data_IF_444601881207
#
_entry.id   IF_444601881207
#
_cell.length_a   1.000
_cell.length_b   1.000
_cell.length_c   1.000
_cell.angle_alpha   90.00
_cell.angle_beta   90.00
_cell.angle_gamma   90.00
#
_symmetry.space_group_name_H-M   'P 1'
#
loop_
_entity.id
_entity.type
_entity.pdbx_description
1 polymer ?
#
# COMPACT_ATOMS: atom_id res chain seq x y z
N UNK A 1 15.54 16.95 18.10
CA UNK A 1 14.16 16.36 18.50
C UNK A 1 13.04 16.94 18.85
N UNK A 2 12.92 17.28 20.25
CA UNK A 2 12.40 18.15 21.14
C UNK A 2 11.25 18.97 19.98
N UNK A 3 11.48 20.05 19.23
CA UNK A 3 10.26 20.61 18.49
C UNK A 3 9.60 19.88 17.62
N UNK A 4 10.21 18.68 17.07
CA UNK A 4 9.04 17.87 16.48
C UNK A 4 8.26 16.86 17.24
N UNK A 5 8.79 16.62 18.33
CA UNK A 5 7.57 15.66 18.68
C UNK A 5 6.85 16.67 19.63
N UNK A 6 6.67 17.93 19.79
CA UNK A 6 5.57 18.68 20.40
C UNK A 6 4.89 18.98 19.47
N UNK A 7 5.11 19.27 18.29
CA UNK A 7 4.33 19.08 16.79
C UNK A 7 3.22 17.98 17.02
N UNK A 8 3.51 17.30 17.16
CA UNK A 8 2.96 15.55 17.47
C UNK A 8 2.21 15.85 18.20
N UNK A 9 2.43 15.74 19.78
CA UNK A 9 1.61 16.04 20.74
C UNK A 9 0.11 17.08 20.37
N UNK A 10 0.42 18.23 19.87
CA UNK A 10 -0.45 19.01 19.67
C UNK A 10 -1.51 18.67 18.61
N UNK A 11 -1.13 17.62 17.58
CA UNK A 11 -2.13 17.08 17.08
C UNK A 11 -2.86 16.53 17.26
N UNK A 12 -3.31 16.17 18.99
CA UNK A 12 -3.72 14.84 19.40
C UNK A 12 -4.47 15.72 20.67
N UNK A 13 -4.60 16.86 20.32
CA UNK A 13 -5.15 17.77 21.80
C UNK A 13 -6.55 17.22 21.23
N UNK A 14 -7.81 17.58 22.39
CA UNK A 14 -9.08 17.11 22.56
C UNK A 14 -9.77 15.56 21.99
N UNK A 15 -8.60 15.08 21.45
CA UNK A 15 -9.10 13.40 21.11
C UNK A 15 -9.24 12.56 22.67
N UNK A 16 -10.44 11.33 22.30
CA UNK A 16 -10.19 10.19 23.52
C UNK A 16 -9.37 9.51 23.08
N UNK A 17 -8.44 8.63 23.66
CA UNK A 17 -7.76 7.68 23.37
C UNK A 17 -6.05 7.98 22.56
N UNK A 18 -5.70 8.79 23.50
CA UNK A 18 -4.65 9.81 22.91
C UNK A 18 -3.04 8.96 22.66
N UNK A 19 -2.65 8.53 23.99
CA UNK A 19 -1.06 8.20 24.03
C UNK A 19 -1.15 7.01 23.20
N UNK A 20 -1.83 6.26 22.56
CA UNK A 20 -1.38 5.05 21.91
C UNK A 20 -1.30 5.70 20.05
N UNK A 21 -1.96 6.57 19.88
CA UNK A 21 -1.78 7.50 18.55
C UNK A 21 -0.75 8.03 18.57
N UNK A 22 -0.51 8.70 19.54
CA UNK A 22 0.26 9.24 19.97
C UNK A 22 1.82 8.56 19.98
N UNK A 23 2.05 7.69 20.58
CA UNK A 23 3.19 6.45 20.42
C UNK A 23 3.32 6.51 19.13
N UNK A 24 2.04 5.87 18.42
CA UNK A 24 2.58 5.55 17.17
C UNK A 24 3.24 6.18 15.76
N UNK A 25 2.70 7.60 15.97
CA UNK A 25 2.85 8.94 15.42
C UNK A 25 4.54 8.93 15.77
N UNK A 26 5.01 8.74 17.30
CA UNK A 26 6.61 9.10 17.53
C UNK A 26 7.24 7.48 16.52
N UNK A 27 6.59 6.37 16.38
CA UNK A 27 7.30 5.63 16.48
C UNK A 27 7.63 5.66 14.99
N UNK A 28 6.63 5.84 13.98
CA UNK A 28 6.71 6.25 12.84
C UNK A 28 7.39 7.06 12.02
N UNK A 29 7.75 7.95 12.80
CA UNK A 29 8.87 9.05 12.34
C UNK A 29 10.35 8.61 13.02
N UNK A 30 10.35 7.79 14.10
CA UNK A 30 11.78 7.20 14.40
C UNK A 30 12.07 6.12 13.96
N UNK A 31 11.37 5.23 14.05
CA UNK A 31 11.17 3.76 13.93
C UNK A 31 11.35 2.99 15.38
N UNK A 32 11.44 3.92 16.29
CA UNK A 32 11.67 3.34 17.79
C UNK A 32 10.87 4.67 18.70
N UNK A 33 10.36 4.38 20.08
CA UNK A 33 10.41 5.56 21.43
C UNK A 33 11.51 5.92 22.03
N UNK A 34 12.33 7.03 21.09
CA UNK A 34 13.52 7.60 22.24
C UNK A 34 12.71 7.87 23.75
N UNK A 35 13.71 8.14 24.46
CA UNK A 35 13.28 8.01 25.99
C UNK A 35 13.10 9.40 25.96
N UNK A 36 14.00 10.63 25.20
CA UNK A 36 13.54 12.42 25.23
C UNK A 36 12.65 12.27 24.83
N UNK A 37 12.30 11.47 24.05
CA UNK A 37 10.74 11.95 23.07
C UNK A 37 9.48 11.16 24.36
N UNK A 38 9.35 10.17 24.70
CA UNK A 38 8.60 9.61 26.05
C UNK A 38 8.60 11.22 26.89
N UNK A 39 9.73 11.58 27.11
CA UNK A 39 9.96 12.30 28.21
C UNK A 39 8.97 14.01 27.84
N UNK A 40 9.22 14.13 26.49
CA UNK A 40 8.64 15.52 26.25
C UNK A 40 6.57 14.96 26.04
N UNK A 41 6.39 13.69 25.73
CA UNK A 41 4.90 13.37 26.09
C UNK A 41 4.63 13.80 27.10
N UNK A 42 5.20 13.18 28.25
CA UNK A 42 5.04 13.01 30.26
C UNK A 42 4.81 14.20 30.22
N UNK A 43 6.09 15.53 29.74
CA UNK A 43 5.31 16.89 30.41
C UNK A 43 4.57 17.61 29.58
N UNK A 44 4.21 17.28 28.92
CA UNK A 44 3.34 18.25 27.69
C UNK A 44 1.73 17.31 27.75
N UNK A 45 1.40 15.99 28.26
CA UNK A 45 0.48 15.48 28.38
C UNK A 45 -0.08 15.37 29.88
N UNK A 46 1.12 15.66 30.95
CA UNK A 46 1.07 15.20 32.38
C UNK A 46 0.62 13.84 32.24
N UNK A 47 0.69 13.10 31.67
CA UNK A 47 0.66 11.55 31.76
C UNK A 47 2.03 10.93 32.65
N UNK A 48 2.00 10.64 33.66
CA UNK A 48 3.26 10.06 34.47
C UNK A 48 4.12 8.60 33.52
N UNK A 49 5.37 9.64 33.22
CA UNK A 49 6.20 8.83 32.99
C UNK A 49 6.00 6.82 32.70
N UNK A 50 5.85 6.72 33.85
CA UNK A 50 5.91 5.26 34.06
C UNK A 50 4.61 4.58 33.35
N UNK A 51 3.12 5.06 33.57
CA UNK A 51 2.13 5.03 32.89
C UNK A 51 2.52 5.23 31.48
N UNK A 52 3.18 5.84 30.67
CA UNK A 52 3.74 5.95 29.46
C UNK A 52 4.47 4.50 29.25
N UNK A 53 6.11 4.28 29.73
CA UNK A 53 6.65 3.31 29.87
C UNK A 53 5.50 1.68 29.84
N UNK A 54 4.27 1.64 30.99
CA UNK A 54 3.38 0.66 31.02
C UNK A 54 2.96 0.28 29.43
N UNK A 55 2.59 1.33 28.74
CA UNK A 55 2.00 1.07 27.72
C UNK A 55 2.78 0.61 26.65
N UNK A 56 3.99 1.47 26.73
CA UNK A 56 4.79 1.11 25.27
C UNK A 56 5.31 -0.26 25.66
N UNK A 57 5.61 -1.06 26.86
CA UNK A 57 6.06 -2.12 26.93
C UNK A 57 5.10 -3.30 26.52
N UNK A 58 3.73 -2.90 27.33
CA UNK A 58 2.77 -3.80 27.15
C UNK A 58 2.41 -4.01 25.20
N UNK A 59 1.87 -3.02 25.05
CA UNK A 59 1.89 -3.46 23.64
C UNK A 59 3.13 -3.85 22.71
N UNK A 60 2.89 -5.01 22.02
CA UNK A 60 4.22 -5.70 21.09
C UNK A 60 4.51 -4.82 19.65
N UNK A 61 4.07 -4.24 19.17
CA UNK A 61 3.88 -3.02 18.11
C UNK A 61 4.52 -2.03 18.47
N UNK A 62 4.48 -1.61 19.99
CA UNK A 62 5.92 -0.56 19.79
C UNK A 62 7.29 -1.32 20.16
N UNK A 63 8.38 -0.54 20.19
CA UNK A 63 9.84 -0.87 20.17
C UNK A 63 10.30 0.68 20.97
N UNK A 64 10.82 -0.12 21.93
CA UNK A 64 11.89 1.51 22.78
C UNK A 64 13.15 1.35 22.86
N UNK A 65 13.95 0.15 21.83
CA UNK A 65 15.12 0.37 21.04
C UNK A 65 15.16 0.40 20.10
N UNK A 66 15.98 1.07 19.16
CA UNK A 66 16.17 1.28 17.81
C UNK A 66 16.02 0.54 16.72
N UNK A 67 14.77 0.58 15.90
CA UNK A 67 14.98 -0.39 14.36
C UNK A 67 15.82 -0.02 13.46
N UNK A 68 15.98 -0.80 12.84
CA UNK A 68 16.47 -0.48 11.58
C UNK A 68 15.52 0.42 10.12
N UNK A 69 15.69 0.80 9.13
CA UNK A 69 14.76 1.20 7.98
C UNK A 69 13.53 0.23 8.13
N UNK A 70 13.84 -1.15 7.78
CA UNK A 70 12.93 -1.93 7.51
C UNK A 70 12.74 -2.80 8.31
N UNK A 71 11.74 -3.13 8.65
CA UNK A 71 11.06 -3.86 9.95
C UNK A 71 10.36 -5.00 9.29
N UNK A 72 11.35 -6.32 9.02
CA UNK A 72 11.01 -7.48 8.84
C UNK A 72 10.13 -8.53 9.57
N UNK A 73 8.64 -8.72 9.69
CA UNK A 73 7.70 -9.51 10.63
C UNK A 73 7.10 -11.10 9.92
N UNK A 74 7.84 -12.14 10.21
CA UNK A 74 7.73 -13.82 9.97
C UNK A 74 6.22 -13.30 10.53
N UNK A 75 5.36 -14.32 10.02
CA UNK A 75 4.18 -15.10 10.86
C UNK A 75 4.93 -16.34 11.26
N UNK A 76 4.72 -16.90 12.47
CA UNK A 76 5.15 -18.30 13.11
C UNK A 76 3.53 -18.97 13.64
N UNK A 77 2.62 -18.43 13.33
CA UNK A 77 1.32 -19.01 13.93
C UNK A 77 1.15 -20.54 13.34
N UNK A 78 0.34 -21.21 13.75
CA UNK A 78 0.16 -22.84 13.77
C UNK A 78 -0.18 -22.55 11.88
N UNK A 79 -1.14 -22.28 11.38
CA UNK A 79 -1.29 -22.53 9.87
C UNK A 79 0.03 -21.99 9.51
N UNK A 80 1.26 -20.93 9.46
CA UNK A 80 2.05 -20.74 8.96
C UNK A 80 2.83 -21.87 9.15
N UNK A 81 3.49 -21.94 10.31
CA UNK A 81 4.04 -23.44 11.21
C UNK A 81 4.17 -24.25 10.35
N UNK A 82 3.18 -24.70 10.18
CA UNK A 82 3.16 -25.96 9.44
C UNK A 82 2.98 -25.72 7.76
N UNK A 83 2.79 -24.93 7.13
CA UNK A 83 3.15 -24.44 6.56
C UNK A 83 4.75 -23.80 5.39
N UNK A 84 5.61 -23.96 6.64
CA UNK A 84 7.32 -23.57 6.23
C UNK A 84 7.62 -22.25 6.40
N UNK A 85 6.67 -21.59 7.62
CA UNK A 85 7.03 -20.60 8.43
C UNK A 85 8.11 -20.52 9.12
N UNK A 86 8.13 -21.49 9.72
CA UNK A 86 10.00 -21.65 10.64
C UNK A 86 11.21 -21.52 9.34
N UNK A 87 10.89 -22.36 8.25
CA UNK A 87 12.33 -22.16 6.93
C UNK A 87 12.05 -20.81 6.59
N UNK A 88 11.21 -19.80 6.34
CA UNK A 88 11.11 -19.09 5.87
C UNK A 88 11.81 -18.00 6.95
N UNK A 89 11.86 -17.84 8.27
CA UNK A 89 12.51 -17.61 9.16
C UNK A 89 13.71 -17.88 9.15
N UNK A 90 14.64 -19.17 9.01
CA UNK A 90 15.89 -19.43 9.13
C UNK A 90 16.14 -18.90 8.10
N UNK A 91 15.85 -19.11 6.95
CA UNK A 91 16.63 -18.31 5.72
C UNK A 91 16.42 -16.68 5.58
N UNK A 92 15.65 -16.16 6.21
CA UNK A 92 15.64 -14.90 6.95
C UNK A 92 17.35 -14.60 7.59
N UNK A 93 17.27 -15.39 8.47
CA UNK A 93 18.11 -15.05 9.79
C UNK A 93 19.75 -15.30 8.95
N UNK A 94 19.20 -15.95 7.80
CA UNK A 94 20.59 -16.81 7.15
C UNK A 94 20.99 -15.64 6.25
N UNK A 95 20.20 -15.06 5.76
CA UNK A 95 20.60 -14.03 4.73
C UNK A 95 20.86 -12.34 5.69
N UNK A 96 20.48 -12.38 6.57
CA UNK A 96 20.49 -10.81 7.43
C UNK A 96 21.71 -11.06 8.29
N UNK A 97 21.88 -12.53 8.50
CA UNK A 97 23.23 -12.51 9.27
C UNK A 97 23.07 -12.53 11.06
N UNK A 98 21.24 -12.14 11.63
CA UNK A 98 20.51 -11.92 12.66
C UNK A 98 19.57 -12.86 13.25
N UNK A 99 19.52 -12.50 14.52
CA UNK A 99 17.99 -13.45 14.93
C UNK A 99 16.86 -12.50 15.45
N UNK A 100 15.76 -13.42 15.23
CA UNK A 100 14.84 -12.78 15.75
C UNK A 100 14.49 -11.76 16.85
N UNK A 101 14.51 -10.52 16.66
CA UNK A 101 14.65 -9.34 17.73
C UNK A 101 15.64 -8.79 17.78
N UNK A 102 16.52 -8.76 17.11
CA UNK A 102 17.93 -7.99 16.24
C UNK A 102 17.89 -7.44 15.19
N UNK A 103 18.62 -6.23 15.15
CA UNK A 103 18.74 -5.13 13.96
C UNK A 103 20.06 -5.70 13.38
N UNK A 104 20.52 -5.39 12.67
CA UNK A 104 21.39 -5.59 11.14
C UNK A 104 22.73 -4.43 11.63
N UNK A 105 24.08 -4.57 11.28
CA UNK A 105 25.06 -3.49 11.98
C UNK A 105 24.51 -2.66 11.47
N UNK A 106 24.55 -2.37 10.43
CA UNK A 106 24.06 -1.14 9.36
C UNK A 106 22.87 -0.46 9.63
N UNK A 107 22.42 -0.70 10.58
CA UNK A 107 21.12 -0.55 10.83
C UNK A 107 19.83 -0.20 9.83
N UNK A 108 20.09 -1.85 8.57
CA UNK A 108 19.09 -1.68 7.46
C UNK A 108 18.18 -2.29 7.88
N UNK A 109 17.80 -3.77 8.13
CA UNK A 109 17.07 -4.23 8.41
C UNK A 109 16.62 -4.68 10.56
N UNK A 110 15.67 -4.82 10.71
CA UNK A 110 15.25 -5.20 12.40
C UNK A 110 14.12 -6.82 11.30
N UNK A 111 15.05 -8.04 12.09
CA UNK A 111 13.87 -9.04 12.01
C UNK A 111 13.30 -9.14 13.24
N UNK A 112 11.61 -9.76 13.14
CA UNK A 112 10.96 -10.03 14.26
C UNK A 112 10.24 -11.06 13.56
N UNK A 113 9.93 -11.45 14.40
CA UNK A 113 8.53 -13.17 14.92
C UNK A 113 7.23 -12.87 15.68
N UNK A 114 6.25 -13.20 14.87
CA UNK A 114 5.38 -12.85 15.16
C UNK A 114 4.16 -14.34 15.56
N UNK A 115 3.52 -14.28 16.48
CA UNK A 115 3.16 -15.57 16.72
C UNK A 115 1.32 -15.62 15.91
N UNK A 116 0.65 -14.46 15.70
CA UNK A 116 -0.40 -14.72 14.56
C UNK A 116 -0.69 -13.68 14.22
N UNK A 117 -0.54 -13.70 12.70
CA UNK A 117 -1.26 -12.29 12.03
C UNK A 117 -2.71 -12.48 11.79
N UNK A 118 -3.17 -13.60 11.92
CA UNK A 118 -5.00 -13.86 11.48
C UNK A 118 -5.39 -14.32 10.04
N UNK A 119 -4.53 -14.28 9.05
CA UNK A 119 -4.49 -14.02 7.66
C UNK A 119 -4.26 -15.53 7.14
N UNK A 120 -4.67 -16.45 7.93
CA UNK A 120 -4.26 -18.18 7.85
C UNK A 120 -4.18 -18.79 6.49
N UNK A 121 -5.30 -17.95 5.31
CA UNK A 121 -5.55 -18.00 3.84
C UNK A 121 -4.24 -17.76 2.99
N UNK A 122 -3.56 -16.88 3.44
CA UNK A 122 -2.04 -16.66 2.73
C UNK A 122 -0.89 -17.53 3.62
N UNK A 123 -0.92 -17.77 4.38
CA UNK A 123 0.18 -18.32 5.12
C UNK A 123 0.96 -19.63 3.56
N UNK A 124 2.69 -18.90 4.49
CA UNK A 124 3.19 -18.43 5.21
C UNK A 124 3.58 -16.86 4.84
N UNK A 125 3.64 -16.16 5.79
CA UNK A 125 3.03 -14.94 5.82
C UNK A 125 4.58 -14.13 6.14
N UNK A 126 5.27 -13.12 5.62
CA UNK A 126 5.83 -12.19 5.89
C UNK A 126 5.62 -10.79 5.89
N UNK A 127 5.91 -10.03 6.47
CA UNK A 127 5.59 -8.98 6.53
C UNK A 127 6.52 -7.40 6.75
N UNK A 128 7.15 -7.00 5.45
CA UNK A 128 7.93 -5.99 5.52
C UNK A 128 7.44 -4.48 5.29
N UNK A 129 7.48 -3.45 6.43
CA UNK A 129 6.99 -2.13 6.74
C UNK A 129 5.68 -2.06 6.23
N UNK A 130 5.04 -2.77 6.88
CA UNK A 130 3.92 -3.23 7.02
C UNK A 130 3.00 -3.99 5.44
N UNK A 131 3.85 -4.16 4.66
CA UNK A 131 3.05 -4.74 3.40
C UNK A 131 3.03 -6.09 3.76
N UNK A 132 2.14 -7.04 3.34
CA UNK A 132 1.90 -8.44 3.36
C UNK A 132 2.43 -9.14 2.10
N UNK A 133 3.34 -10.55 2.43
CA UNK A 133 3.76 -10.93 1.49
C UNK A 133 2.94 -12.68 1.57
N UNK A 134 2.65 -13.03 0.65
CA UNK A 134 1.71 -14.28 0.64
C UNK A 134 2.30 -15.70 0.44
N UNK A 135 2.16 -16.64 0.86
CA UNK A 135 2.81 -17.64 0.28
C UNK A 135 4.29 -17.87 0.29
N UNK A 136 4.94 -17.22 1.04
CA UNK A 136 6.61 -17.20 0.75
C UNK A 136 7.02 -17.88 1.16
N UNK A 137 8.10 -18.90 0.12
CA UNK A 137 9.12 -19.90 0.34
C UNK A 137 10.36 -18.81 0.53
N UNK A 138 11.27 -20.26 1.13
CA UNK A 138 12.67 -19.82 1.53
C UNK A 138 13.35 -19.51 0.36
N UNK A 139 12.82 -19.88 -0.97
CA UNK A 139 14.03 -18.58 -2.13
C UNK A 139 13.45 -17.77 -2.56
N UNK A 140 11.94 -17.35 -2.18
CA UNK A 140 11.67 -15.59 -2.35
C UNK A 140 12.01 -14.65 -1.04
N UNK A 141 12.55 -15.26 0.25
CA UNK A 141 13.10 -13.92 1.04
C UNK A 141 14.44 -13.47 0.13
N UNK A 142 15.13 -13.99 -0.75
CA UNK A 142 16.38 -13.39 -1.16
C UNK A 142 15.73 -12.14 -1.90
N UNK A 143 14.79 -12.30 -2.67
CA UNK A 143 14.04 -11.23 -3.53
C UNK A 143 13.32 -10.54 -2.89
N UNK A 144 12.82 -10.58 -2.04
CA UNK A 144 12.03 -9.65 -0.71
C UNK A 144 13.34 -8.44 0.55
N UNK A 145 14.51 -9.32 0.54
CA UNK A 145 15.58 -8.42 0.84
C UNK A 145 16.15 -7.29 -0.24
N UNK A 146 16.15 -8.14 -1.37
CA UNK A 146 17.07 -6.97 -2.86
C UNK A 146 16.02 -6.27 -3.32
N UNK A 147 14.79 -6.46 -3.19
CA UNK A 147 13.21 -5.41 -3.10
C UNK A 147 13.46 -3.88 -2.11
N UNK A 148 13.41 -4.56 -0.98
CA UNK A 148 13.66 -3.23 0.02
C UNK A 148 14.92 -2.83 0.01
N UNK A 149 16.17 -3.02 -0.09
CA UNK A 149 17.68 -2.89 -0.76
C UNK A 149 17.41 -1.80 -1.34
N UNK A 150 16.93 -1.95 -2.62
CA UNK A 150 16.78 -1.53 -4.09
C UNK A 150 16.19 -0.08 -3.79
N UNK A 151 15.67 0.00 -2.80
CA UNK A 151 14.09 1.29 -2.80
C UNK A 151 13.10 1.44 -3.97
N UNK A 152 13.28 -0.38 -4.62
CA UNK A 152 12.31 -0.30 -5.88
C UNK A 152 11.38 -0.98 -4.49
N UNK A 153 10.23 0.04 -4.32
CA UNK A 153 8.82 -0.80 -4.08
C UNK A 153 8.67 -2.11 -5.12
N UNK A 154 9.03 -3.28 -4.83
CA UNK A 154 8.36 -4.52 -4.94
C UNK A 154 6.84 -4.21 -4.67
N UNK A 155 5.99 -3.73 -5.00
CA UNK A 155 4.65 -3.46 -5.49
C UNK A 155 4.55 -5.19 -5.23
N UNK A 156 5.03 -6.04 -4.33
CA UNK A 156 4.68 -7.45 -4.38
C UNK A 156 3.16 -7.63 -4.99
N UNK A 157 2.83 -8.19 -5.57
CA UNK A 157 1.29 -8.10 -6.34
C UNK A 157 1.01 -9.26 -4.96
N UNK A 158 0.64 -8.59 -3.86
CA UNK A 158 -0.58 -9.03 -2.88
C UNK A 158 -1.66 -7.71 -3.56
N UNK A 159 -1.36 -7.50 -4.28
CA UNK A 159 -2.21 -6.50 -5.03
C UNK A 159 -3.51 -7.80 -4.92
N UNK A 160 -4.50 -8.06 -4.50
CA UNK A 160 -5.55 -8.23 -5.00
C UNK A 160 -5.83 -7.80 -6.22
N UNK A 161 -5.31 -8.56 -6.97
CA UNK A 161 -5.51 -8.46 -8.73
C UNK A 161 -7.36 -9.11 -9.16
N UNK A 162 -8.05 -7.93 -8.92
CA UNK A 162 -9.33 -8.72 -9.19
C UNK A 162 -10.19 -8.05 -10.51
N UNK A 163 -11.13 -8.31 -11.01
CA UNK A 163 -11.83 -8.09 -12.18
C UNK A 163 -12.75 -6.82 -11.58
N UNK A 164 -12.40 -5.77 -12.09
CA UNK A 164 -13.50 -4.52 -11.59
C UNK A 164 -14.68 -4.57 -12.55
N UNK A 165 -15.58 -5.15 -12.44
CA UNK A 165 -17.23 -4.50 -13.51
C UNK A 165 -16.59 -3.04 -13.30
N UNK A 166 -16.44 -2.15 -14.11
CA UNK A 166 -17.37 -0.50 -13.97
C UNK A 166 -18.26 0.00 -15.11
N UNK A 167 -18.79 1.22 -14.61
CA UNK A 167 -19.49 1.90 -15.86
C UNK A 167 -19.31 3.45 -15.63
N UNK A 168 -19.75 4.18 -16.49
CA UNK A 168 -19.53 5.30 -16.99
C UNK A 168 -20.30 6.42 -15.84
N UNK A 169 -19.47 7.25 -14.60
CA UNK A 169 -20.26 8.53 -13.94
C UNK A 169 -21.06 9.14 -14.35
N UNK A 170 -21.14 9.40 -15.70
CA UNK A 170 -22.41 10.46 -16.25
C UNK A 170 -23.03 9.76 -16.69
N UNK A 171 -23.49 8.75 -17.73
CA UNK A 171 -24.45 7.93 -17.88
C UNK A 171 -24.84 6.41 -17.22
N UNK A 172 -24.02 5.92 -16.29
CA UNK A 172 -24.07 5.06 -15.70
C UNK A 172 -24.14 3.53 -16.98
N UNK A 173 -23.92 3.76 -18.10
CA UNK A 173 -23.73 2.42 -19.13
C UNK A 173 -22.43 1.88 -18.48
N UNK A 174 -22.22 0.38 -18.37
CA UNK A 174 -21.25 -0.48 -18.79
C UNK A 174 -20.05 -0.04 -20.08
N UNK A 175 -19.01 0.55 -19.40
CA UNK A 175 -17.75 0.79 -20.27
C UNK A 175 -17.07 -0.94 -20.13
N UNK A 176 -17.72 -1.88 -19.88
CA UNK A 176 -17.11 -3.41 -20.49
C UNK A 176 -17.40 -3.64 -21.71
N UNK A 177 -16.28 -4.17 -22.17
CA UNK A 177 -16.30 -5.04 -23.32
C UNK A 177 -16.50 -6.13 -22.90
N UNK A 178 -17.50 -7.28 -22.96
CA UNK A 178 -17.22 -8.55 -23.00
C UNK A 178 -16.76 -9.56 -24.31
N UNK A 179 -17.08 -8.59 -25.24
CA UNK A 179 -15.85 -9.43 -26.60
C UNK A 179 -14.63 -9.58 -26.54
N UNK A 180 -14.16 -9.08 -26.18
CA UNK A 180 -12.60 -8.24 -26.16
C UNK A 180 -11.96 -8.72 -24.79
N UNK A 181 -10.96 -9.59 -24.42
CA UNK A 181 -10.12 -9.65 -23.34
C UNK A 181 -8.82 -9.70 -22.81
N UNK A 182 -8.66 -8.72 -22.04
CA UNK A 182 -6.99 -8.51 -21.84
C UNK A 182 -7.00 -9.31 -20.46
N UNK A 183 -5.47 -9.73 -20.01
CA UNK A 183 -5.28 -10.93 -19.07
C UNK A 183 -5.73 -11.68 -18.48
N UNK A 184 -6.99 -12.43 -19.68
CA UNK A 184 -8.23 -12.80 -19.61
C UNK A 184 -9.33 -12.94 -18.92
N UNK A 185 -9.65 -11.47 -18.77
CA UNK A 185 -10.89 -11.04 -18.15
C UNK A 185 -11.33 -10.25 -19.44
N UNK A 186 -12.64 -9.64 -19.53
CA UNK A 186 -13.61 -8.50 -19.91
C UNK A 186 -12.59 -7.11 -19.82
N UNK A 187 -12.16 -6.62 -21.06
CA UNK A 187 -11.66 -5.64 -21.36
C UNK A 187 -12.33 -4.60 -20.87
N UNK A 188 -11.69 -2.94 -20.67
CA UNK A 188 -13.05 -2.07 -20.62
C UNK A 188 -12.41 -0.68 -21.29
N UNK A 189 -13.60 -0.36 -22.28
CA UNK A 189 -13.89 0.18 -23.53
C UNK A 189 -13.92 1.36 -23.37
N UNK A 190 -13.33 2.26 -24.00
CA UNK A 190 -13.20 3.88 -24.00
C UNK A 190 -12.86 4.53 -24.94
N UNK A 191 -13.01 5.48 -25.63
CA UNK A 191 -12.44 6.42 -27.11
C UNK A 191 -11.95 7.33 -26.11
N UNK A 192 -10.24 7.24 -26.48
CA UNK A 192 -9.35 8.07 -26.42
C UNK A 192 -8.95 9.26 -27.90
N UNK A 193 -8.26 10.63 -27.13
CA UNK A 193 -8.13 11.34 -27.55
C UNK A 193 -6.56 12.24 -27.34
N UNK A 194 -6.16 12.35 -28.34
CA UNK A 194 -4.15 12.57 -28.06
C UNK A 194 -3.94 12.92 -29.43
N UNK A 195 -3.09 14.32 -29.33
CA UNK A 195 -2.53 15.16 -30.40
C UNK A 195 -3.53 15.14 -31.58
N UNK A 196 -4.76 15.07 -31.46
CA UNK A 196 -5.78 15.55 -32.99
C UNK A 196 -5.88 14.10 -33.13
N UNK A 197 -5.53 12.86 -32.64
CA UNK A 197 -6.27 11.83 -32.86
C UNK A 197 -7.54 11.30 -32.10
N UNK A 198 -8.55 10.61 -32.70
CA UNK A 198 -9.63 10.02 -32.25
C UNK A 198 -9.99 8.64 -32.42
N UNK A 199 -9.82 7.88 -31.24
CA UNK A 199 -9.94 6.40 -31.65
C UNK A 199 -10.26 5.49 -30.54
N UNK A 200 -10.54 4.41 -30.22
CA UNK A 200 -10.68 3.24 -29.31
C UNK A 200 -9.25 3.22 -28.51
N UNK A 201 -9.27 2.88 -27.10
CA UNK A 201 -8.56 2.64 -26.34
C UNK A 201 -9.64 1.15 -25.19
N UNK A 202 -8.63 0.12 -24.79
CA UNK A 202 -9.58 -1.47 -23.93
C UNK A 202 -8.24 -0.65 -23.08
N UNK A 203 -8.53 -1.08 -21.72
CA UNK A 203 -7.91 -1.17 -20.54
C UNK A 203 -8.41 -2.65 -19.98
N UNK A 204 -7.15 -3.66 -19.35
CA UNK A 204 -7.75 -4.61 -18.35
C UNK A 204 -8.49 -4.10 -17.38
N UNK A 205 -9.32 -4.91 -17.39
CA UNK A 205 -10.53 -4.95 -15.76
C UNK A 205 -10.11 -5.30 -14.82
N UNK A 206 -8.55 -5.89 -15.50
CA UNK A 206 -8.04 -6.37 -13.49
C UNK A 206 -7.59 -5.56 -12.91
N UNK A 207 -7.93 -4.68 -11.49
CA UNK A 207 -7.17 -3.80 -10.89
C UNK A 207 -5.87 -4.13 -10.32
N UNK A 208 -4.97 -3.24 -10.45
CA UNK A 208 -3.61 -3.62 -10.68
C UNK A 208 -2.69 -3.83 -11.89
N UNK A 209 -3.71 -4.17 -12.62
CA UNK A 209 -2.70 -4.44 -14.27
C UNK A 209 -3.13 -2.66 -14.98
N UNK A 210 -2.14 -2.61 -15.86
CA UNK A 210 -1.98 -1.72 -16.88
C UNK A 210 -1.56 -1.85 -18.22
N UNK A 211 -2.41 -3.44 -18.52
CA UNK A 211 -2.34 -3.38 -19.53
C UNK A 211 -3.37 -2.96 -20.23
N UNK A 212 -2.94 -2.41 -21.89
CA UNK A 212 -3.59 -1.55 -22.43
C UNK A 212 -3.65 -2.22 -24.19
N UNK A 213 -4.71 -1.89 -24.56
CA UNK A 213 -4.78 -1.87 -26.21
C UNK A 213 -5.37 -0.82 -27.06
N UNK A 214 -4.94 -0.13 -28.13
CA UNK A 214 -5.45 0.79 -28.53
C UNK A 214 -4.99 1.56 -29.73
N UNK A 215 -6.26 1.79 -30.53
CA UNK A 215 -6.28 1.93 -31.99
C UNK A 215 -4.87 2.82 -32.42
N UNK A 216 -4.32 3.37 -31.80
CA UNK A 216 -2.82 4.52 -32.18
C UNK A 216 -2.12 3.92 -30.95
N UNK A 217 -0.86 4.37 -31.83
CA UNK A 217 0.29 3.74 -30.60
C UNK A 217 -0.03 5.29 -29.53
N UNK A 218 0.35 5.33 -28.42
CA UNK A 218 0.60 6.57 -27.74
C UNK A 218 1.78 6.40 -27.16
N UNK A 219 2.78 7.47 -27.66
CA UNK A 219 4.02 7.92 -27.26
C UNK A 219 4.09 7.72 -25.57
N UNK A 220 5.02 7.04 -24.72
CA UNK A 220 4.92 7.07 -23.14
C UNK A 220 4.77 8.76 -22.94
N UNK A 221 4.81 9.12 -22.09
CA UNK A 221 4.53 10.34 -21.09
C UNK A 221 3.13 11.00 -21.69
N UNK A 222 2.37 10.82 -22.76
CA UNK A 222 1.23 11.01 -23.45
C UNK A 222 -0.04 11.23 -22.43
N UNK A 223 -0.27 12.45 -21.96
CA UNK A 223 -1.51 12.58 -21.44
C UNK A 223 -2.33 12.46 -22.54
N UNK A 224 -3.69 11.18 -21.63
CA UNK A 224 -4.79 11.12 -23.07
C UNK A 224 -6.05 11.81 -22.47
N UNK A 225 -6.56 11.93 -23.16
CA UNK A 225 -8.17 12.23 -22.90
C UNK A 225 -8.91 10.76 -22.89
N UNK A 226 -9.71 10.73 -21.81
CA UNK A 226 -10.37 9.34 -21.77
C UNK A 226 -12.03 10.01 -22.36
N UNK A 227 -13.06 9.36 -22.74
CA UNK A 227 -14.45 9.46 -22.99
C UNK A 227 -15.39 8.08 -22.66
N UNK A 228 -16.56 8.55 -22.81
CA UNK A 228 -17.50 7.66 -22.57
C UNK A 228 -17.66 7.16 -23.82
N UNK A 229 -18.02 5.93 -24.48
CA UNK A 229 -18.24 5.50 -25.98
C UNK A 229 -20.03 5.60 -26.24
N UNK A 230 -20.68 5.61 -24.88
CA UNK A 230 -21.83 5.67 -24.88
C UNK A 230 -22.39 7.24 -25.22
N UNK A 231 -22.06 8.11 -23.99
CA UNK A 231 -22.66 9.40 -23.87
C UNK A 231 -21.39 10.74 -24.06
N UNK A 232 -20.46 10.11 -24.79
CA UNK A 232 -19.85 10.64 -25.36
C UNK A 232 -18.80 12.04 -24.42
N UNK A 233 -19.44 11.63 -22.75
CA UNK A 233 -18.89 12.67 -21.71
C UNK A 233 -17.30 12.56 -21.86
N UNK A 234 -16.85 13.48 -21.33
CA UNK A 234 -15.11 13.18 -20.90
C UNK A 234 -15.57 12.97 -19.56
N UNK A 235 -14.07 11.72 -19.07
CA UNK A 235 -14.41 11.06 -17.81
C UNK A 235 -13.09 11.63 -17.48
N UNK A 236 -13.18 12.99 -16.95
CA UNK A 236 -11.78 13.80 -15.65
C UNK A 236 -12.31 13.57 -14.24
N UNK A 237 -11.80 13.63 -13.73
CA UNK A 237 -11.76 13.84 -12.05
C UNK A 237 -10.89 15.16 -11.92
N UNK A 238 -11.74 15.84 -10.76
CA UNK A 238 -10.87 17.05 -9.95
C UNK A 238 -10.05 16.61 -9.64
N UNK A 239 -9.41 15.28 -9.32
CA UNK A 239 -8.37 14.91 -8.92
C UNK A 239 -7.51 14.53 -9.42
N UNK A 240 -6.01 15.03 -9.19
CA UNK A 240 -4.37 14.63 -10.01
C UNK A 240 -3.85 13.32 -9.55
N UNK A 241 -3.44 12.81 -10.38
CA UNK A 241 -2.31 12.05 -10.32
C UNK A 241 -1.02 12.33 -9.27
N UNK A 242 -0.77 11.78 -8.15
CA UNK A 242 0.12 12.12 -6.82
C UNK A 242 1.40 11.68 -6.85
N UNK A 243 1.82 10.98 -8.21
CA UNK A 243 2.78 10.48 -9.11
C UNK A 243 3.46 11.57 -9.51
N UNK A 244 2.78 11.34 -10.75
CA UNK A 244 2.86 12.18 -12.32
C UNK A 244 2.05 13.59 -12.09
N UNK A 245 0.98 14.31 -11.54
CA UNK A 245 0.69 15.63 -11.70
C UNK A 245 -0.84 15.19 -12.75
N UNK A 246 -1.07 14.02 -13.55
CA UNK A 246 -1.65 14.55 -14.90
C UNK A 246 -3.16 13.94 -14.42
N UNK A 247 -3.84 14.51 -15.08
CA UNK A 247 -5.48 14.36 -14.30
C UNK A 247 -5.62 12.48 -14.32
N UNK A 248 -6.99 12.41 -13.48
CA UNK A 248 -7.45 10.80 -12.73
C UNK A 248 -8.49 11.03 -14.14
N UNK A 249 -9.00 9.53 -14.34
CA UNK A 249 -10.10 9.61 -14.95
C UNK A 249 -11.24 8.16 -14.10
N UNK A 250 -12.52 8.90 -13.83
CA UNK A 250 -13.04 8.44 -12.72
C UNK A 250 -13.82 7.39 -13.07
N UNK A 251 -14.27 5.80 -12.61
CA UNK A 251 -15.14 5.20 -13.42
C UNK A 251 -15.65 4.30 -12.14
N UNK A 252 -17.05 4.50 -12.24
CA UNK A 252 -18.13 3.38 -11.22
C UNK A 252 -17.82 2.57 -11.32
N UNK A 253 -17.53 1.68 -9.96
CA UNK A 253 -17.74 0.16 -9.85
C UNK A 253 -18.85 -0.33 -9.74
N UNK A 254 -19.27 -1.23 -10.40
CA UNK A 254 -20.50 -1.99 -10.30
C UNK A 254 -20.36 -2.83 -8.41
N UNK A 255 -21.01 -2.73 -8.18
CA UNK A 255 -21.52 -3.16 -6.23
C UNK A 255 -20.65 -1.84 -5.17
N UNK A 256 -20.24 -1.00 -5.82
CA UNK A 256 -20.49 0.37 -4.92
C UNK A 256 -18.52 0.55 -5.06
N UNK A 257 -18.66 2.12 -4.94
CA UNK A 257 -17.22 2.79 -4.98
C UNK A 257 -17.09 3.38 -6.39
N UNK A 258 -15.61 4.09 -6.43
CA UNK A 258 -15.31 4.13 -7.77
C UNK A 258 -13.70 4.12 -7.77
N UNK A 259 -13.61 3.37 -8.99
CA UNK A 259 -12.09 3.27 -9.61
C UNK A 259 -11.34 4.87 -10.23
N UNK A 260 -10.00 5.10 -10.23
CA UNK A 260 -9.70 6.21 -10.48
C UNK A 260 -8.61 5.89 -11.27
N UNK A 261 -8.41 6.10 -12.29
CA UNK A 261 -7.11 5.85 -13.45
C UNK A 261 -6.20 7.08 -13.83
N UNK A 262 -4.77 6.66 -14.19
CA UNK A 262 -4.18 7.98 -14.66
C UNK A 262 -4.57 8.33 -16.10
N UNK A 263 -4.42 9.41 -16.13
CA UNK A 263 -4.67 9.64 -18.04
C UNK A 263 -3.05 9.90 -18.24
N UNK A 264 -1.91 9.59 -17.68
CA UNK A 264 -0.54 9.70 -18.55
C UNK A 264 -0.53 8.40 -18.66
N UNK A 265 -0.08 8.16 -20.14
CA UNK A 265 0.72 6.65 -20.73
C UNK A 265 2.24 6.68 -20.21
N UNK A 266 1.85 5.42 -19.47
CA UNK A 266 3.32 4.58 -18.68
C UNK A 266 3.06 5.25 -17.57
N UNK A 267 1.90 6.35 -16.42
CA UNK A 267 1.74 6.28 -14.94
C UNK A 267 0.99 4.53 -15.03
N UNK A 268 1.66 4.11 -13.67
CA UNK A 268 0.83 3.01 -12.84
C UNK A 268 0.59 3.47 -11.60
N UNK A 269 -0.68 4.76 -11.36
CA UNK A 269 -1.30 4.99 -10.70
C UNK A 269 -2.67 4.47 -10.24
N UNK A 270 -2.89 3.69 -9.90
CA UNK A 270 -4.66 3.67 -9.86
C UNK A 270 -5.05 3.33 -8.79
N UNK A 271 -6.44 4.48 -8.17
CA UNK A 271 -7.14 4.43 -6.89
C UNK A 271 -8.01 4.15 -6.74
N UNK A 272 -8.73 3.16 -5.89
CA UNK A 272 -9.72 2.90 -5.39
C UNK A 272 -10.39 3.45 -4.21
N UNK A 273 -11.39 4.08 -4.52
CA UNK A 273 -12.26 4.22 -3.63
C UNK A 273 -13.48 3.76 -3.22
N UNK A 274 -13.55 3.35 -1.96
CA UNK A 274 -14.87 2.21 -1.61
C UNK A 274 -16.10 3.24 -0.50
N UNK A 275 -15.39 4.13 0.13
CA UNK A 275 -16.15 4.68 0.82
C UNK A 275 -17.25 5.55 0.25
N UNK A 276 -17.83 5.47 -1.08
CA UNK A 276 -19.19 5.61 -1.83
C UNK A 276 -18.95 7.21 -2.51
N UNK A 277 -19.47 7.27 -3.63
CA UNK A 277 -19.72 8.95 -4.06
C UNK A 277 -20.39 9.64 -3.07
N UNK A 278 -19.88 10.25 -2.62
CA UNK A 278 -20.76 11.68 -1.67
C UNK A 278 -20.91 12.37 -3.02
N UNK A 279 -22.12 12.31 -3.32
CA UNK A 279 -23.31 12.90 -4.52
C UNK A 279 -23.58 14.12 -3.62
#
# INVERSE_FOLDING_TARGET
MSVDVSKIVRSHEGKRGKLISLLQDIQSRYNYLPREALEVVAEQTGIPLVDIYGVATFYRSFSLTPRGSHLVSVCLGTACHVRGGREVAEELERQLQIKPGQTTTDNEFTLETVNCLGACALGPIVVLDGRYFSKVSPARVKQIIKSARAGKEEHTADGHVFPVKVSCPRCNHSLMDFSHQIDGHSSVRMTMAFGGKHGWLRLSSLYGSFNLESEYDIPLDTVVNLFCPHCHAELISANVCPLCGAPMVPMLVIGGGMVQICARRGCKEHRLDLNGVNV
#
